data_IF_899068636428
#
_entry.id   IF_899068636428
#
_cell.length_a   1.000
_cell.length_b   1.000
_cell.length_c   1.000
_cell.angle_alpha   90.00
_cell.angle_beta   90.00
_cell.angle_gamma   90.00
#
_symmetry.space_group_name_H-M   'P 1'
#
loop_
_entity.id
_entity.type
_entity.pdbx_description
1 polymer ?
#
# COMPACT_ATOMS: atom_id res chain seq x y z
N UNK A 1 85.86 44.88 15.72
CA UNK A 1 84.61 44.60 14.97
C UNK A 1 84.21 45.09 13.59
N UNK A 2 84.03 43.92 12.97
CA UNK A 2 83.79 43.88 11.20
C UNK A 2 82.75 44.69 10.83
N UNK A 3 83.01 45.57 9.98
CA UNK A 3 81.88 46.79 9.30
C UNK A 3 81.20 45.61 8.73
N UNK A 4 80.41 45.20 8.53
CA UNK A 4 78.88 44.96 7.97
C UNK A 4 78.92 45.76 6.89
N UNK A 5 79.41 45.51 5.71
CA UNK A 5 79.04 46.26 4.72
C UNK A 5 77.61 45.93 3.94
N UNK A 6 77.27 47.06 3.28
CA UNK A 6 76.00 47.47 2.60
C UNK A 6 75.54 45.65 1.69
N UNK A 7 76.65 45.24 0.75
CA UNK A 7 76.51 43.91 -0.01
C UNK A 7 76.53 42.75 1.05
N UNK A 8 77.19 42.59 2.12
CA UNK A 8 76.91 41.81 3.25
C UNK A 8 75.37 41.56 3.70
N UNK A 9 74.74 42.88 4.28
CA UNK A 9 72.79 42.81 4.64
C UNK A 9 72.25 42.46 3.10
N UNK A 10 72.71 43.01 2.08
CA UNK A 10 71.91 42.21 1.00
C UNK A 10 71.71 41.27 0.19
N UNK A 11 73.24 40.33 0.39
CA UNK A 11 73.22 38.94 0.75
C UNK A 11 72.35 38.01 1.77
N UNK A 12 72.18 38.77 2.67
CA UNK A 12 71.41 37.74 3.81
C UNK A 12 70.76 38.06 3.32
N UNK A 13 69.47 39.46 3.03
CA UNK A 13 68.20 39.33 2.81
C UNK A 13 68.29 38.66 1.28
N UNK A 14 68.92 38.50 0.64
CA UNK A 14 68.64 37.60 -0.62
C UNK A 14 68.64 36.27 -0.17
N UNK A 15 69.50 35.78 0.99
CA UNK A 15 69.16 34.41 1.27
C UNK A 15 68.33 33.92 2.02
N UNK A 16 68.12 34.85 3.01
CA UNK A 16 66.71 34.88 3.65
C UNK A 16 65.74 34.53 2.63
N UNK A 17 65.42 35.74 1.76
CA UNK A 17 63.90 35.49 0.61
C UNK A 17 64.29 33.92 -0.11
N UNK A 18 65.42 33.38 -1.12
CA UNK A 18 65.40 32.75 -1.18
C UNK A 18 65.50 31.23 -0.53
N UNK A 19 65.99 30.98 0.43
CA UNK A 19 65.96 30.04 1.36
C UNK A 19 64.73 29.62 2.09
N UNK A 20 63.74 30.89 2.59
CA UNK A 20 63.19 30.64 3.53
C UNK A 20 61.77 31.30 3.02
N UNK A 21 61.38 32.78 2.43
CA UNK A 21 60.53 32.90 2.57
C UNK A 21 59.70 32.52 1.01
N UNK A 22 60.63 31.94 -0.12
CA UNK A 22 60.28 31.67 -1.21
C UNK A 22 59.57 29.83 -1.21
N UNK A 23 60.32 29.51 -0.47
CA UNK A 23 59.80 27.81 -0.76
C UNK A 23 58.84 27.57 0.68
N UNK A 24 58.88 28.57 1.83
CA UNK A 24 57.30 28.83 2.51
C UNK A 24 56.13 29.57 1.09
N UNK A 25 56.14 30.27 0.84
CA UNK A 25 55.18 30.64 -0.20
C UNK A 25 54.56 29.61 -1.30
N UNK A 26 55.72 29.19 -1.63
CA UNK A 26 55.22 27.98 -3.00
C UNK A 26 54.44 26.37 -2.14
N UNK A 27 54.89 26.73 -0.66
CA UNK A 27 54.06 25.44 -0.15
C UNK A 27 52.71 26.22 0.77
N UNK A 28 52.70 27.53 0.77
CA UNK A 28 51.04 27.73 1.17
C UNK A 28 50.30 27.34 -0.29
N UNK A 29 50.76 28.13 -1.41
CA UNK A 29 50.31 27.93 -2.43
C UNK A 29 49.80 26.52 -2.90
N UNK A 30 51.06 25.62 -2.92
CA UNK A 30 50.30 24.07 -2.92
C UNK A 30 49.57 23.64 -1.64
N UNK A 31 49.26 24.08 -0.93
CA UNK A 31 48.42 23.48 0.11
C UNK A 31 46.66 24.44 -0.31
N UNK A 32 46.72 25.58 -0.56
CA UNK A 32 45.62 25.99 -0.99
C UNK A 32 44.82 25.92 -2.82
N UNK A 33 45.89 24.99 -3.40
CA UNK A 33 45.48 24.26 -4.55
C UNK A 33 44.45 22.83 -4.19
N UNK A 34 45.42 21.84 -2.95
CA UNK A 34 45.05 20.75 -2.55
C UNK A 34 43.39 21.28 -1.92
N UNK A 35 43.59 22.18 -1.01
CA UNK A 35 42.09 22.71 -0.48
C UNK A 35 41.23 22.95 -1.63
N UNK A 36 41.52 23.66 -3.03
CA UNK A 36 40.41 24.37 -3.83
C UNK A 36 40.10 23.28 -4.39
N UNK A 37 40.82 21.99 -4.67
CA UNK A 37 40.41 20.55 -5.20
C UNK A 37 39.25 19.72 -4.43
N UNK A 38 40.09 19.73 -3.03
CA UNK A 38 39.16 19.35 -1.72
C UNK A 38 37.53 20.23 -1.95
N UNK A 39 37.45 21.60 -1.91
CA UNK A 39 36.34 21.79 -2.29
C UNK A 39 35.55 21.91 -3.52
N UNK A 40 35.97 21.60 -4.33
CA UNK A 40 35.32 21.02 -5.49
C UNK A 40 34.58 19.93 -5.45
N UNK A 41 35.31 18.50 -5.00
CA UNK A 41 35.52 17.63 -4.96
C UNK A 41 33.83 17.54 -3.29
N UNK A 42 33.92 18.24 -2.66
CA UNK A 42 32.80 18.53 -1.62
C UNK A 42 31.42 18.75 -2.49
N UNK A 43 31.77 20.18 -3.09
CA UNK A 43 30.35 20.65 -4.01
C UNK A 43 30.07 19.52 -4.49
N UNK A 44 30.83 18.78 -5.50
CA UNK A 44 30.27 17.56 -6.03
C UNK A 44 29.19 16.94 -5.53
N UNK A 45 29.54 16.35 -4.35
CA UNK A 45 29.44 15.47 -3.68
C UNK A 45 27.88 16.03 -3.03
N UNK A 46 27.67 17.64 -2.78
CA UNK A 46 26.54 18.05 -2.15
C UNK A 46 25.39 18.20 -3.73
N UNK A 47 25.94 18.34 -4.83
CA UNK A 47 24.95 17.98 -5.72
C UNK A 47 24.51 16.76 -5.88
N UNK A 48 25.41 15.76 -6.22
CA UNK A 48 24.95 14.44 -5.78
C UNK A 48 23.80 14.10 -4.50
N UNK A 49 23.66 14.28 -3.40
CA UNK A 49 23.14 14.59 -2.67
C UNK A 49 21.97 15.51 -3.06
N UNK A 50 21.95 16.49 -3.15
CA UNK A 50 20.79 17.19 -3.61
C UNK A 50 19.73 16.15 -4.66
N UNK A 51 20.54 15.73 -5.65
CA UNK A 51 19.79 14.57 -6.72
C UNK A 51 19.22 14.01 -6.15
N UNK A 52 19.78 13.42 -5.00
CA UNK A 52 19.44 11.89 -4.39
C UNK A 52 18.07 12.24 -3.62
N UNK A 53 17.85 13.71 -3.05
CA UNK A 53 16.94 14.19 -1.70
C UNK A 53 15.82 14.39 -2.76
N UNK A 54 16.11 15.18 -4.19
CA UNK A 54 14.90 15.09 -5.02
C UNK A 54 13.94 13.78 -5.80
N UNK A 55 14.66 12.89 -5.62
CA UNK A 55 14.70 11.37 -6.26
C UNK A 55 13.24 10.92 -4.89
N UNK A 56 14.54 10.93 -3.86
CA UNK A 56 13.59 10.16 -2.59
C UNK A 56 12.19 11.09 -2.53
N UNK A 57 12.11 12.64 -2.39
CA UNK A 57 11.08 13.51 -2.25
C UNK A 57 10.01 12.74 -3.27
N UNK A 58 10.50 12.92 -4.68
CA UNK A 58 9.33 12.06 -5.93
C UNK A 58 8.52 10.82 -5.49
N UNK A 59 9.97 9.97 -4.94
CA UNK A 59 9.85 8.69 -4.65
C UNK A 59 8.76 8.77 -3.56
N UNK A 60 8.56 9.18 -2.50
CA UNK A 60 7.49 9.44 -1.21
C UNK A 60 6.50 9.65 -1.57
N UNK A 61 6.37 10.94 -2.35
CA UNK A 61 4.94 11.19 -3.04
C UNK A 61 4.35 10.66 -4.09
N UNK A 62 4.92 9.59 -4.62
CA UNK A 62 4.10 8.73 -5.13
C UNK A 62 3.84 7.32 -4.28
N UNK A 63 4.39 6.89 -3.59
CA UNK A 63 4.38 5.80 -2.59
C UNK A 63 3.09 6.34 -1.49
N UNK A 64 2.94 7.83 -1.23
CA UNK A 64 1.71 8.37 -0.56
C UNK A 64 0.53 8.15 -1.60
N UNK A 65 0.65 8.86 -2.86
CA UNK A 65 -0.82 8.56 -3.48
C UNK A 65 -1.01 7.38 -3.88
N UNK A 66 0.12 6.14 -3.73
CA UNK A 66 -0.08 4.79 -3.96
C UNK A 66 -1.10 4.46 -3.12
N UNK A 67 -1.05 4.98 -1.44
CA UNK A 67 -1.41 4.19 -0.69
C UNK A 67 -2.57 4.95 0.03
N UNK A 68 -3.23 6.40 -0.64
CA UNK A 68 -4.38 6.88 -0.56
C UNK A 68 -5.74 5.93 -1.42
N UNK A 69 -4.60 5.74 -2.94
CA UNK A 69 -5.27 4.87 -3.78
C UNK A 69 -5.67 3.41 -2.86
N UNK A 70 -5.29 2.81 -2.41
CA UNK A 70 -5.22 1.50 -1.39
C UNK A 70 -6.27 1.76 -0.56
N UNK A 71 -6.38 2.79 0.16
CA UNK A 71 -7.32 2.92 1.12
C UNK A 71 -8.77 3.54 0.55
N UNK A 72 -8.61 4.05 -0.88
CA UNK A 72 -10.15 3.72 -1.13
C UNK A 72 -10.31 2.86 -1.86
N UNK A 73 -9.67 1.93 -2.24
CA UNK A 73 -10.04 0.53 -2.71
C UNK A 73 -10.43 -0.55 -2.11
N UNK A 74 -9.88 -0.15 -0.52
CA UNK A 74 -10.49 -0.90 0.56
C UNK A 74 -11.77 -0.22 1.24
N UNK A 75 -12.28 0.86 0.97
CA UNK A 75 -13.25 1.12 1.62
C UNK A 75 -14.56 0.52 0.75
N UNK A 76 -14.27 0.71 -0.57
CA UNK A 76 -15.10 -0.05 -1.67
C UNK A 76 -15.29 -1.33 -1.42
N UNK A 77 -14.40 -1.82 -1.41
CA UNK A 77 -14.63 -3.26 -0.88
C UNK A 77 -15.20 -3.53 0.29
N UNK A 78 -14.96 -2.59 1.58
CA UNK A 78 -15.83 -2.82 2.52
C UNK A 78 -17.28 -2.75 2.13
N UNK A 79 -17.57 -1.89 1.99
CA UNK A 79 -19.18 -1.25 1.65
C UNK A 79 -19.92 -2.60 0.56
N UNK A 80 -18.83 -3.05 -0.62
CA UNK A 80 -19.72 -4.46 -1.41
C UNK A 80 -19.48 -5.55 -0.35
N UNK A 81 -18.52 -6.02 1.09
CA UNK A 81 -19.06 -7.25 1.63
C UNK A 81 -20.06 -6.90 2.76
N UNK A 82 -20.51 -5.11 2.84
CA UNK A 82 -21.44 -5.00 4.02
C UNK A 82 -22.96 -5.61 2.61
N UNK A 83 -22.77 -4.74 1.30
CA UNK A 83 -23.97 -5.30 0.54
C UNK A 83 -23.93 -6.96 0.48
N UNK A 84 -23.59 -7.53 0.11
CA UNK A 84 -23.01 -9.44 0.31
C UNK A 84 -23.88 -9.58 1.37
N UNK A 85 -23.37 -9.26 2.78
CA UNK A 85 -24.02 -10.13 3.70
C UNK A 85 -25.25 -9.61 4.21
N UNK A 86 -25.39 -8.81 4.15
CA UNK A 86 -27.10 -7.59 3.83
C UNK A 86 -27.74 -9.10 2.94
N UNK A 87 -27.58 -9.59 1.43
CA UNK A 87 -28.59 -9.79 0.54
C UNK A 87 -28.38 -11.20 0.92
N UNK A 88 -26.94 -11.64 2.05
CA UNK A 88 -27.30 -13.24 2.30
C UNK A 88 -28.24 -13.39 3.36
N UNK A 89 -28.45 -12.08 4.46
CA UNK A 89 -29.36 -12.10 5.12
C UNK A 89 -30.65 -12.37 4.36
N UNK A 90 -30.80 -11.58 3.51
CA UNK A 90 -32.40 -11.49 2.82
C UNK A 90 -32.51 -12.84 2.48
N UNK A 91 -31.84 -13.16 1.55
CA UNK A 91 -31.30 -14.87 1.36
C UNK A 91 -32.00 -15.71 2.10
N UNK A 92 -31.01 -15.83 3.58
CA UNK A 92 -31.80 -16.83 4.65
C UNK A 92 -32.61 -16.91 5.13
N UNK A 93 -33.52 -15.42 5.41
CA UNK A 93 -34.95 -15.27 5.38
C UNK A 93 -35.66 -15.94 4.73
N UNK A 94 -35.59 -15.69 3.11
CA UNK A 94 -36.63 -16.21 2.24
C UNK A 94 -36.39 -17.57 2.53
N UNK A 95 -35.30 -17.98 2.52
CA UNK A 95 -35.79 -19.70 2.39
C UNK A 95 -36.00 -20.23 3.38
N UNK A 96 -35.95 -19.66 5.07
CA UNK A 96 -36.97 -20.21 6.06
C UNK A 96 -38.51 -19.85 5.52
N UNK A 97 -38.68 -18.56 4.99
CA UNK A 97 -39.78 -18.58 4.49
C UNK A 97 -40.64 -20.01 3.84
N UNK A 98 -39.94 -20.44 2.69
CA UNK A 98 -39.67 -21.43 1.67
C UNK A 98 -40.28 -22.73 2.91
N UNK A 99 -38.87 -23.24 3.23
CA UNK A 99 -39.36 -24.43 4.31
C UNK A 99 -40.17 -24.42 5.24
N UNK A 100 -41.29 -23.12 5.66
CA UNK A 100 -41.81 -23.12 6.75
C UNK A 100 -42.95 -23.29 5.94
N UNK A 101 -43.46 -23.03 4.33
CA UNK A 101 -44.18 -22.82 3.88
C UNK A 101 -44.63 -24.18 2.89
N UNK A 102 -43.65 -24.78 2.82
CA UNK A 102 -43.30 -25.95 2.51
C UNK A 102 -43.70 -27.24 3.44
N UNK A 103 -43.88 -26.87 4.49
CA UNK A 103 -44.19 -28.02 5.62
C UNK A 103 -45.68 -28.02 6.32
N UNK A 104 -46.10 -26.08 5.92
CA UNK A 104 -47.45 -26.74 5.69
C UNK A 104 -48.20 -27.08 4.41
N UNK A 105 -47.59 -27.20 3.46
CA UNK A 105 -48.55 -27.72 2.31
C UNK A 105 -48.16 -29.28 2.34
N UNK A 106 -46.85 -29.90 2.86
CA UNK A 106 -47.04 -31.34 3.19
C UNK A 106 -47.95 -31.76 3.88
N UNK A 107 -48.40 -31.31 5.06
CA UNK A 107 -49.31 -31.43 5.86
C UNK A 107 -50.46 -31.13 5.28
N UNK A 108 -51.09 -30.42 4.67
CA UNK A 108 -52.26 -29.93 3.84
C UNK A 108 -52.25 -31.24 2.74
N UNK A 109 -51.11 -31.71 1.86
CA UNK A 109 -51.91 -32.83 1.16
C UNK A 109 -51.90 -33.96 1.96
N UNK A 110 -51.18 -34.53 3.15
CA UNK A 110 -51.01 -35.56 3.64
C UNK A 110 -52.56 -34.91 4.18
N UNK A 111 -53.61 -34.35 4.54
CA UNK A 111 -54.71 -34.41 4.88
C UNK A 111 -55.64 -35.06 4.08
N UNK A 112 -55.23 -34.24 2.99
CA UNK A 112 -55.99 -34.49 1.30
C UNK A 112 -56.25 -35.72 1.24
N UNK A 113 -55.02 -36.37 1.08
CA UNK A 113 -54.77 -37.79 0.44
C UNK A 113 -55.65 -38.78 1.77
N UNK A 114 -55.36 -38.48 3.01
CA UNK A 114 -56.60 -39.43 4.09
C UNK A 114 -57.88 -38.72 3.55
N UNK A 115 -58.26 -37.85 3.27
CA UNK A 115 -60.27 -37.60 3.15
C UNK A 115 -60.28 -37.96 1.77
N UNK A 116 -58.94 -38.26 0.52
CA UNK A 116 -59.55 -39.18 -0.80
C UNK A 116 -59.50 -40.59 -0.42
N UNK A 117 -58.72 -41.22 0.58
CA UNK A 117 -59.08 -42.52 0.68
C UNK A 117 -60.21 -42.83 0.95
N UNK A 118 -60.93 -42.18 2.17
CA UNK A 118 -62.50 -42.07 2.75
C UNK A 118 -63.45 -41.81 1.64
N UNK A 119 -63.10 -40.95 1.07
CA UNK A 119 -63.85 -40.90 0.17
C UNK A 119 -64.55 -42.14 -1.16
N UNK A 120 -63.06 -42.48 -1.39
CA UNK A 120 -62.89 -43.95 -2.13
C UNK A 120 -63.45 -44.96 -1.52
N UNK A 121 -63.42 -45.29 0.16
CA UNK A 121 -63.81 -46.38 0.15
C UNK A 121 -65.50 -45.86 0.59
N UNK A 122 -65.95 -45.00 0.71
CA UNK A 122 -67.68 -44.50 0.60
C UNK A 122 -67.87 -44.46 -0.87
N UNK A 123 -67.21 -44.34 -2.13
CA UNK A 123 -67.63 -44.89 -3.05
C UNK A 123 -68.03 -46.17 -3.33
N UNK A 124 -67.12 -46.69 -2.95
CA UNK A 124 -66.81 -48.67 -3.11
C UNK A 124 -68.17 -49.39 -2.08
N UNK A 125 -68.42 -48.67 -1.21
CA UNK A 125 -69.67 -48.85 -0.22
C UNK A 125 -70.67 -48.74 -1.38
N UNK A 126 -71.39 -47.30 -1.82
CA UNK A 126 -72.22 -47.27 -2.53
C UNK A 126 -72.46 -47.43 -3.55
N UNK A 127 -71.17 -48.15 -4.46
CA UNK A 127 -71.25 -48.81 -5.66
C UNK A 127 -71.56 -50.06 -4.93
N UNK A 128 -71.35 -50.80 -4.15
CA UNK A 128 -71.60 -52.34 -3.70
C UNK A 128 -73.44 -52.34 -3.23
N UNK A 129 -73.74 -51.45 -2.67
CA UNK A 129 -75.47 -51.42 -2.76
C UNK A 129 -76.01 -51.53 -3.74
N UNK A 130 -75.47 -50.28 -4.36
CA UNK A 130 -76.42 -50.21 -5.80
C UNK A 130 -76.31 -51.89 -6.69
N UNK A 131 -75.24 -52.55 -6.66
CA UNK A 131 -75.44 -53.51 -7.16
C UNK A 131 -76.70 -54.06 -6.82
N UNK A 132 -76.75 -54.06 -5.64
CA UNK A 132 -77.83 -55.14 -4.73
C UNK A 132 -79.36 -54.56 -4.89
N UNK A 133 -79.63 -53.70 -5.77
CA UNK A 133 -80.71 -53.43 -6.25
C UNK A 133 -80.78 -53.53 -7.35
N UNK A 134 -80.04 -53.82 -8.22
CA UNK A 134 -80.32 -54.20 -9.74
C UNK A 134 -80.51 -55.53 -9.75
#
# INVERSE_FOLDING_TARGET
MAEITRRDLFDTLNDFYEKILKPHFGRIEKRLDEHDQKFRDILQHFDQIHQRLERLETEYYSIKAGLDRVEQRLDKVEQRLDTLEQGQREIMEKLDKEISLRETLEKEIKDLKHRVSLLQERIDDLEKRLKTFS
#
